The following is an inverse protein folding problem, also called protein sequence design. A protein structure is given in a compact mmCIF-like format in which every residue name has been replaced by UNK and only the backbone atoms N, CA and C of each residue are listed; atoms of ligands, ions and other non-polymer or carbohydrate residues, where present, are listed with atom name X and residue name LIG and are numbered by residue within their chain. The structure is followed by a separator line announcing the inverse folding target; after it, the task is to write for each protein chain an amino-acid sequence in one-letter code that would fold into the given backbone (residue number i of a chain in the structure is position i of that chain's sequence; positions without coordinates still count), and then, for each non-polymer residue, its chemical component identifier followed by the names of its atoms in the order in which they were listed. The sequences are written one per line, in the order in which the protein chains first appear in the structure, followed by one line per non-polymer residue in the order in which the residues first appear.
data_IF_945635137174
#
_entry.id   IF_945635137174
#
_cell.length_a   1.000
_cell.length_b   1.000
_cell.length_c   1.000
_cell.angle_alpha   90.00
_cell.angle_beta   90.00
_cell.angle_gamma   90.00
#
_symmetry.space_group_name_H-M   'P 1'
#
loop_
_entity.id
_entity.type
_entity.pdbx_description
1 polymer ?
#
# COMPACT_ATOMS: atom_id res chain seq x y z
N UNK A 1 -10.34 -29.46 -4.53
CA UNK A 1 -9.35 -28.15 -5.30
C UNK A 1 -8.06 -28.04 -4.46
N UNK A 2 -7.08 -27.93 -4.96
CA UNK A 2 -5.21 -27.95 -5.10
C UNK A 2 -5.58 -26.28 -4.35
N UNK A 3 -4.79 -26.62 -3.11
CA UNK A 3 -5.09 -24.96 -1.95
C UNK A 3 -4.07 -23.91 -2.70
N UNK A 4 -2.80 -24.51 -4.00
CA UNK A 4 -2.09 -23.15 -4.53
C UNK A 4 -3.49 -22.64 -5.80
N UNK A 5 -4.39 -23.31 -6.17
CA UNK A 5 -5.18 -22.79 -6.82
C UNK A 5 -6.19 -21.82 -6.12
N UNK A 6 -7.01 -22.19 -4.96
CA UNK A 6 -7.48 -21.34 -4.14
C UNK A 6 -6.62 -19.58 -3.57
N UNK A 7 -5.62 -20.15 -3.34
CA UNK A 7 -4.79 -18.84 -3.19
C UNK A 7 -4.63 -17.98 -4.62
N UNK A 8 -4.31 -18.14 -5.67
CA UNK A 8 -4.03 -17.85 -6.53
C UNK A 8 -5.48 -17.34 -6.73
N UNK A 9 -6.67 -17.91 -6.92
CA UNK A 9 -7.92 -16.94 -7.06
C UNK A 9 -8.13 -16.13 -5.94
N UNK A 10 -7.76 -16.33 -4.38
CA UNK A 10 -7.83 -15.13 -4.21
C UNK A 10 -7.05 -13.59 -4.40
N UNK A 11 -6.13 -14.05 -4.94
CA UNK A 11 -4.94 -12.95 -5.33
C UNK A 11 -5.10 -12.10 -6.42
N UNK A 12 -5.99 -13.24 -7.53
CA UNK A 12 -6.63 -12.55 -8.88
C UNK A 12 -8.25 -11.63 -8.67
N UNK A 13 -8.38 -12.17 -7.12
CA UNK A 13 -9.73 -11.84 -7.04
C UNK A 13 -9.52 -10.06 -6.42
N UNK A 14 -8.67 -10.34 -5.33
CA UNK A 14 -7.72 -9.26 -4.53
C UNK A 14 -7.59 -7.84 -5.38
N UNK A 15 -6.70 -8.03 -6.36
CA UNK A 15 -6.33 -7.55 -7.35
C UNK A 15 -7.65 -7.18 -8.13
N UNK A 16 -8.34 -7.64 -8.82
CA UNK A 16 -9.37 -7.27 -9.73
C UNK A 16 -10.29 -6.05 -8.94
N UNK A 17 -10.35 -5.81 -8.16
CA UNK A 17 -10.72 -5.39 -6.85
C UNK A 17 -9.59 -4.07 -6.39
N UNK A 18 -8.53 -4.35 -6.26
CA UNK A 18 -7.72 -3.15 -5.66
C UNK A 18 -7.21 -2.12 -7.12
N UNK A 19 -6.77 -2.80 -8.35
CA UNK A 19 -6.45 -2.38 -9.77
C UNK A 19 -7.43 -0.77 -9.71
N UNK A 20 -8.66 -1.50 -10.02
CA UNK A 20 -9.68 0.00 -10.65
C UNK A 20 -9.98 0.88 -9.23
N UNK A 21 -10.36 0.44 -8.07
CA UNK A 21 -10.43 1.03 -6.93
C UNK A 21 -9.14 2.55 -6.93
N UNK A 22 -7.93 1.59 -7.21
CA UNK A 22 -6.89 2.67 -7.12
C UNK A 22 -6.63 3.70 -8.84
N UNK A 23 -6.98 3.37 -9.41
CA UNK A 23 -7.67 3.89 -11.02
C UNK A 23 -8.09 5.13 -10.58
N UNK A 24 -9.33 4.60 -9.88
CA UNK A 24 -10.48 5.35 -10.10
C UNK A 24 -10.20 6.74 -8.98
N UNK A 25 -9.38 6.01 -7.71
CA UNK A 25 -8.97 7.15 -6.41
C UNK A 25 -8.16 7.98 -7.69
N UNK A 26 -7.02 7.70 -8.48
CA UNK A 26 -6.01 8.52 -8.80
C UNK A 26 -7.01 9.77 -10.08
N UNK A 27 -7.68 9.38 -10.77
CA UNK A 27 -8.59 9.89 -11.57
C UNK A 27 -9.39 11.20 -10.87
N UNK A 28 -9.85 10.58 -9.40
CA UNK A 28 -10.67 11.34 -8.70
C UNK A 28 -10.23 12.09 -8.29
N UNK A 29 -8.64 12.10 -7.73
CA UNK A 29 -7.76 12.54 -6.90
C UNK A 29 -6.76 13.89 -8.23
N UNK A 30 -6.80 13.41 -9.02
CA UNK A 30 -6.07 14.23 -10.50
C UNK A 30 -7.43 15.45 -10.61
N UNK A 31 -8.75 15.15 -10.73
CA UNK A 31 -9.79 15.95 -11.33
C UNK A 31 -10.41 16.89 -10.54
N UNK A 32 -10.60 16.53 -9.23
CA UNK A 32 -11.38 16.98 -8.21
C UNK A 32 -10.29 17.72 -6.96
N UNK A 33 -9.09 17.62 -6.96
CA UNK A 33 -7.87 18.44 -6.11
C UNK A 33 -8.07 19.63 -6.33
N UNK A 34 -8.75 20.79 -5.19
CA UNK A 34 -8.61 22.35 -5.55
C UNK A 34 -6.94 22.72 -5.92
N UNK A 35 -6.95 23.70 -6.34
CA UNK A 35 -5.62 24.42 -7.17
C UNK A 35 -4.98 24.71 -5.90
N UNK A 36 -5.36 25.44 -4.43
CA UNK A 36 -4.91 25.64 -3.21
C UNK A 36 -4.47 24.46 -2.58
N UNK A 37 -4.24 23.33 -2.97
CA UNK A 37 -3.94 21.89 -2.55
C UNK A 37 -3.45 20.86 -3.79
N UNK A 38 -2.74 21.83 -4.99
CA UNK A 38 -2.63 20.66 -5.94
C UNK A 38 -0.81 20.07 -5.51
N UNK A 39 -0.48 20.65 -4.54
CA UNK A 39 0.93 19.57 -4.18
C UNK A 39 0.62 18.51 -3.35
N UNK A 40 -0.52 19.07 -2.16
CA UNK A 40 -1.27 17.64 -1.84
C UNK A 40 -1.53 16.50 -2.79
N UNK A 41 -2.30 17.04 -3.77
CA UNK A 41 -2.99 16.16 -4.49
C UNK A 41 -1.79 15.26 -5.54
N UNK A 42 -0.44 16.05 -6.11
CA UNK A 42 0.63 15.09 -6.54
C UNK A 42 1.26 14.08 -5.06
N UNK A 43 1.00 14.09 -3.93
CA UNK A 43 1.52 13.30 -3.19
C UNK A 43 0.80 12.21 -3.38
N UNK A 44 -0.66 12.19 -3.00
CA UNK A 44 -1.88 11.30 -2.99
C UNK A 44 -1.90 10.53 -4.30
N UNK A 45 -1.14 11.34 -5.28
CA UNK A 45 -1.29 10.38 -6.74
C UNK A 45 -0.43 9.65 -6.69
N UNK A 46 1.02 10.07 -6.50
CA UNK A 46 2.70 9.29 -6.32
C UNK A 46 2.05 8.07 -5.41
N UNK A 47 1.70 8.05 -3.84
CA UNK A 47 0.86 7.38 -3.34
C UNK A 47 0.30 5.99 -4.09
N UNK A 48 -0.89 6.64 -4.54
CA UNK A 48 -1.50 5.41 -5.59
C UNK A 48 -1.16 4.71 -5.80
N UNK A 49 0.15 5.34 -7.03
CA UNK A 49 1.30 4.89 -8.37
C UNK A 49 1.60 3.94 -7.38
N UNK A 50 2.66 4.03 -6.91
CA UNK A 50 3.40 2.98 -6.67
C UNK A 50 2.47 1.57 -5.89
N UNK A 51 1.49 2.02 -4.63
CA UNK A 51 0.56 0.92 -4.72
C UNK A 51 -0.14 0.09 -5.64
N UNK A 52 -0.65 0.65 -6.66
CA UNK A 52 -1.37 0.26 -8.03
C UNK A 52 0.08 -0.83 -8.43
N UNK A 53 1.00 -0.12 -8.76
CA UNK A 53 1.93 -0.64 -9.37
C UNK A 53 2.54 -1.82 -8.51
N UNK A 54 2.95 -1.67 -6.57
CA UNK A 54 2.84 -3.22 -6.00
C UNK A 54 1.65 -4.15 -6.17
N UNK A 55 0.40 -3.55 -6.96
CA UNK A 55 -0.61 -4.89 -6.28
C UNK A 55 -0.59 -5.25 -8.03
N UNK A 56 -0.08 -5.13 -8.55
CA UNK A 56 0.13 -5.31 -10.00
C UNK A 56 0.83 -6.48 -9.93
N UNK A 57 2.20 -5.98 -9.36
CA UNK A 57 3.41 -7.00 -9.37
C UNK A 57 3.16 -8.12 -8.34
N UNK A 58 2.32 -7.93 -7.00
CA UNK A 58 2.08 -8.72 -6.17
C UNK A 58 1.13 -9.42 -6.09
N UNK A 59 -0.08 -9.33 -6.64
CA UNK A 59 -1.03 -10.39 -7.17
C UNK A 59 -1.58 -10.74 -8.19
N UNK A 60 -1.06 -10.25 -9.33
CA UNK A 60 -0.63 -10.84 -10.67
C UNK A 60 0.47 -11.34 -11.44
N UNK A 61 1.59 -10.29 -11.43
CA UNK A 61 3.03 -11.08 -11.91
C UNK A 61 3.80 -11.89 -11.19
N UNK A 62 3.73 -11.69 -10.21
CA UNK A 62 4.43 -12.29 -9.05
C UNK A 62 3.52 -13.63 -8.24
N UNK A 63 2.52 -13.30 -7.53
CA UNK A 63 1.48 -14.14 -6.47
C UNK A 63 3.19 -14.68 -5.98
N UNK A 64 3.30 -14.23 -5.15
CA UNK A 64 4.69 -14.91 -4.42
C UNK A 64 4.03 -15.61 -3.10
N UNK A 65 3.96 -17.12 -2.82
CA UNK A 65 3.70 -17.96 -1.50
C UNK A 65 5.80 -18.57 -1.29
N UNK A 66 5.52 -17.94 0.42
CA UNK A 66 6.90 -18.01 0.79
C UNK A 66 6.54 -19.63 1.57
N UNK A 67 7.33 -20.73 1.52
CA UNK A 67 7.23 -21.63 2.45
C UNK A 67 8.64 -21.87 3.49
N UNK A 68 8.06 -21.32 4.30
CA UNK A 68 9.31 -21.04 5.96
C UNK A 68 10.41 -22.47 5.45
N UNK A 69 9.81 -23.64 5.55
CA UNK A 69 10.09 -24.86 6.22
C UNK A 69 11.36 -25.58 4.69
N UNK A 70 11.18 -25.27 2.92
CA UNK A 70 12.43 -25.25 2.09
C UNK A 70 13.11 -24.06 2.21
N UNK A 71 12.87 -22.84 3.42
CA UNK A 71 13.36 -21.57 2.13
C UNK A 71 12.81 -21.04 1.25
N UNK A 72 11.94 -21.23 0.27
CA UNK A 72 11.85 -20.80 -0.81
C UNK A 72 10.66 -19.91 -1.40
N UNK A 73 10.86 -19.33 -2.32
CA UNK A 73 9.55 -18.36 -2.43
C UNK A 73 9.23 -19.14 -3.84
N UNK A 74 7.89 -19.47 -3.90
CA UNK A 74 7.28 -19.84 -4.93
C UNK A 74 6.06 -18.98 -5.41
N UNK A 75 6.70 -18.49 -7.16
CA UNK A 75 5.66 -17.64 -7.55
C UNK A 75 4.92 -18.34 -8.24
N UNK A 76 3.68 -18.29 -8.53
CA UNK A 76 2.25 -18.76 -9.62
C UNK A 76 1.52 -17.63 -10.32
N UNK A 77 2.40 -16.39 -10.58
CA UNK A 77 1.99 -15.91 -11.08
C UNK A 77 2.61 -15.41 -12.58
N UNK A 78 2.38 -14.38 -13.19
CA UNK A 78 2.63 -14.29 -14.69
C UNK A 78 4.77 -14.62 -15.19
N UNK A 79 4.50 -14.12 -13.81
CA UNK A 79 6.57 -14.37 -13.70
C UNK A 79 6.89 -15.47 -14.06
N UNK A 80 6.37 -17.08 -13.92
CA UNK A 80 6.55 -18.23 -14.01
C UNK A 80 7.09 -18.37 -15.92
N UNK A 81 6.36 -17.62 -16.12
CA UNK A 81 6.85 -17.32 -18.19
C UNK A 81 7.93 -16.69 -18.35
N UNK A 82 8.70 -16.14 -17.71
CA UNK A 82 9.86 -15.22 -18.02
C UNK A 82 11.12 -16.37 -17.71
N UNK A 83 12.09 -16.25 -17.96
CA UNK A 83 13.06 -16.85 -17.45
C UNK A 83 13.97 -16.64 -16.21
N UNK A 84 14.83 -17.73 -15.39
CA UNK A 84 15.01 -17.67 -14.05
C UNK A 84 15.38 -16.43 -13.90
N UNK A 85 16.49 -16.26 -15.06
CA UNK A 85 16.96 -14.91 -13.89
C UNK A 85 15.86 -13.22 -14.19
N UNK A 86 15.28 -13.51 -15.04
CA UNK A 86 14.29 -12.20 -15.07
C UNK A 86 13.19 -12.84 -14.06
N UNK A 87 12.52 -13.69 -13.51
CA UNK A 87 11.67 -14.34 -12.73
C UNK A 87 12.22 -13.76 -11.48
N UNK A 88 13.11 -13.78 -10.93
CA UNK A 88 14.04 -12.94 -9.85
C UNK A 88 13.77 -11.69 -9.71
N UNK A 89 14.10 -11.23 -10.79
CA UNK A 89 13.88 -9.94 -10.91
C UNK A 89 12.63 -8.90 -10.81
N UNK A 90 11.46 -9.49 -10.98
CA UNK A 90 10.45 -9.26 -10.77
C UNK A 90 9.66 -9.42 -9.54
N UNK A 91 10.48 -10.98 -8.45
CA UNK A 91 10.13 -10.46 -6.73
C UNK A 91 10.93 -9.53 -6.22
N UNK A 92 12.25 -9.43 -6.42
CA UNK A 92 12.71 -7.57 -6.23
C UNK A 92 12.05 -6.58 -6.04
N UNK A 93 11.88 -6.22 -7.57
CA UNK A 93 10.91 -4.95 -7.94
C UNK A 93 9.58 -5.07 -7.35
N UNK A 94 9.30 -5.78 -7.25
CA UNK A 94 7.61 -5.78 -6.44
C UNK A 94 7.77 -5.42 -4.77
N UNK A 95 8.65 -6.00 -3.71
CA UNK A 95 9.25 -5.22 -2.94
C UNK A 95 9.70 -3.88 -2.78
N UNK A 96 10.69 -3.33 -3.98
CA UNK A 96 10.62 -1.91 -4.17
C UNK A 96 9.77 -1.01 -4.25
N UNK A 97 8.33 -1.54 -4.74
CA UNK A 97 7.51 -0.82 -4.98
C UNK A 97 6.66 -0.81 -3.68
N UNK A 98 6.97 -1.47 -2.95
CA UNK A 98 6.35 -1.66 -1.23
C UNK A 98 7.07 -0.82 -0.57
N UNK A 99 8.44 -0.39 -0.69
CA UNK A 99 9.18 0.72 -0.43
C UNK A 99 9.07 1.91 -0.74
N UNK A 100 8.82 2.04 -2.03
CA UNK A 100 8.14 3.15 -2.62
C UNK A 100 6.71 3.65 -2.29
N UNK A 101 6.19 2.70 -1.90
CA UNK A 101 4.45 3.38 -1.64
C UNK A 101 4.76 3.69 0.36
N UNK A 102 5.52 3.31 0.82
CA UNK A 102 5.78 3.83 2.54
C UNK A 102 6.64 4.92 2.26
N UNK A 103 8.08 4.87 1.45
CA UNK A 103 8.63 6.54 1.02
C UNK A 103 7.77 7.83 0.35
N UNK A 104 6.34 7.24 -0.20
CA UNK A 104 5.46 8.13 -0.65
C UNK A 104 4.58 9.16 0.23
N UNK A 105 4.31 7.52 1.20
CA UNK A 105 2.92 7.90 2.11
C UNK A 105 4.20 9.15 3.82
N UNK A 106 5.33 8.75 3.65
CA UNK A 106 5.97 9.31 4.79
C UNK A 106 5.98 10.55 4.46
N UNK A 107 6.79 11.14 2.98
CA UNK A 107 6.45 12.54 1.72
C UNK A 107 5.28 13.00 1.85
N UNK A 108 4.23 12.31 2.28
CA UNK A 108 2.79 13.14 2.31
C UNK A 108 3.11 13.72 3.64
N UNK A 109 3.32 13.03 4.48
CA UNK A 109 3.41 13.99 5.96
C UNK A 109 4.29 14.72 6.14
N UNK A 110 5.18 14.52 5.83
CA UNK A 110 6.86 15.24 6.03
C UNK A 110 6.30 16.18 5.19
N UNK A 111 5.30 16.85 3.91
CA UNK A 111 5.16 18.10 3.15
C UNK A 111 4.23 18.48 3.59
N UNK A 112 3.59 17.90 5.02
CA UNK A 112 1.85 18.50 5.42
C UNK A 112 2.76 19.38 7.35
N UNK A 113 3.31 18.44 7.71
CA UNK A 113 4.01 18.76 9.12
C UNK A 113 5.17 18.57 9.53
N UNK A 114 5.88 18.56 7.69
CA UNK A 114 7.59 18.59 8.19
C UNK A 114 7.99 19.81 9.08
N UNK A 115 7.64 20.78 9.64
CA UNK A 115 8.13 21.78 9.66
C UNK A 115 7.73 21.10 11.28
N UNK A 116 6.94 21.00 11.84
CA UNK A 116 6.32 20.63 13.76
C UNK A 116 7.55 19.38 13.76
N UNK A 117 7.25 18.33 12.91
CA UNK A 117 8.04 17.15 12.98
C UNK A 117 9.35 17.07 13.25
N UNK A 118 10.16 18.20 11.77
CA UNK A 118 11.21 18.34 12.22
C UNK A 118 11.76 19.29 12.91
N UNK A 119 10.94 20.46 13.39
CA UNK A 119 11.14 21.24 14.68
C UNK A 119 11.56 20.36 15.88
N UNK A 120 10.92 19.26 16.08
CA UNK A 120 11.15 18.35 17.50
C UNK A 120 12.34 17.91 16.63
N UNK A 121 13.30 17.40 15.98
CA UNK A 121 14.08 16.31 15.90
C UNK A 121 15.86 17.64 15.03
N UNK A 122 15.21 18.46 14.70
CA UNK A 122 16.63 19.33 14.01
C UNK A 122 16.83 20.96 14.32
N UNK A 123 17.06 20.85 15.14
CA UNK A 123 18.06 21.90 16.29
C UNK A 123 19.54 21.47 15.24
N UNK A 124 19.84 20.37 15.14
CA UNK A 124 20.91 20.34 14.36
C UNK A 124 21.10 20.14 12.81
N UNK A 125 20.27 19.94 12.20
CA UNK A 125 20.40 20.05 10.73
C UNK A 125 19.78 20.89 9.74
N UNK A 126 19.48 22.07 10.23
CA UNK A 126 18.62 23.43 9.70
C UNK A 126 19.21 23.29 8.16
N UNK A 127 19.96 23.32 7.58
CA UNK A 127 20.23 23.62 6.42
C UNK A 127 19.81 22.70 4.81
N UNK A 128 19.30 21.65 5.18
CA UNK A 128 19.06 20.49 4.28
C UNK A 128 18.14 19.60 3.95
N UNK A 129 16.80 20.42 4.52
CA UNK A 129 15.87 19.68 4.97
C UNK A 129 15.01 18.84 4.00
N UNK A 130 14.90 19.14 2.35
CA UNK A 130 14.38 18.73 1.53
C UNK A 130 15.37 17.38 1.36
N UNK A 131 16.69 17.39 1.53
CA UNK A 131 17.55 16.12 1.08
C UNK A 131 17.46 15.30 2.01
N UNK A 132 17.73 15.78 3.22
CA UNK A 132 16.94 14.28 4.56
C UNK A 132 16.27 14.00 4.14
N UNK A 133 14.84 14.39 4.22
CA UNK A 133 13.40 13.52 4.12
C UNK A 133 13.86 12.97 2.13
N UNK A 134 14.68 13.32 0.93
CA UNK A 134 14.68 12.28 0.06
C UNK A 134 15.54 11.24 0.55
N UNK A 135 16.90 11.55 1.32
CA UNK A 135 18.08 10.66 0.77
C UNK A 135 17.55 10.28 2.28
N UNK A 136 17.33 9.85 3.35
CA UNK A 136 17.11 8.93 4.59
C UNK A 136 15.72 8.22 4.21
N UNK A 137 14.87 8.68 4.25
CA UNK A 137 13.38 8.44 4.04
C UNK A 137 13.61 7.53 2.54
N UNK A 138 13.47 7.65 1.76
CA UNK A 138 13.56 7.35 0.00
C UNK A 138 14.56 6.64 -0.20
N UNK A 139 15.74 6.81 -0.28
CA UNK A 139 16.94 6.41 -1.02
C UNK A 139 16.98 5.27 0.21
N UNK A 140 17.18 5.37 1.57
CA UNK A 140 17.90 4.59 2.68
C UNK A 140 16.92 2.95 2.38
N UNK A 141 15.74 3.35 2.54
CA UNK A 141 14.59 1.95 2.90
C UNK A 141 14.85 1.17 1.54
N UNK A 142 14.98 1.98 0.28
CA UNK A 142 15.00 1.49 -1.17
C UNK A 142 16.26 0.68 -1.61
N UNK A 143 17.42 1.42 -1.25
CA UNK A 143 18.78 0.82 -0.93
C UNK A 143 18.85 -0.41 -0.52
N UNK A 144 18.58 -0.28 1.17
CA UNK A 144 18.74 -1.42 2.03
C UNK A 144 17.97 -2.55 1.31
N UNK A 145 16.86 -2.52 0.95
CA UNK A 145 15.96 -3.51 0.43
C UNK A 145 16.67 -4.33 -0.81
N UNK A 146 17.19 -3.36 -2.16
CA UNK A 146 17.86 -3.84 -2.88
C UNK A 146 19.03 -4.55 -2.58
N UNK A 147 20.14 -3.66 -1.97
CA UNK A 147 21.05 -4.95 -1.32
C UNK A 147 20.45 -6.24 -0.49
N UNK A 148 19.34 -5.75 0.55
CA UNK A 148 19.16 -7.28 0.45
C UNK A 148 18.85 -8.04 -0.19
N UNK A 149 18.53 -8.26 -1.53
CA UNK A 149 18.51 -9.02 -2.23
C UNK A 149 19.13 -9.27 -3.50
N UNK A 150 20.27 -8.31 -3.44
CA UNK A 150 21.10 -8.45 -4.14
C UNK A 150 22.20 -9.55 -3.40
N UNK A 151 22.54 -9.32 -1.89
CA UNK A 151 23.25 -10.08 -1.12
C UNK A 151 22.50 -11.63 -0.94
N UNK A 152 21.04 -11.88 -1.35
CA UNK A 152 20.61 -13.13 -1.68
C UNK A 152 20.86 -13.95 -2.82
N UNK A 153 21.97 -14.58 -2.51
CA UNK A 153 22.33 -15.98 -3.49
C UNK A 153 21.17 -16.79 -3.61
N UNK A 154 20.03 -15.99 -4.49
CA UNK A 154 18.85 -16.83 -4.46
C UNK A 154 19.02 -17.74 -5.85
N UNK A 155 19.54 -18.86 -6.04
CA UNK A 155 18.86 -19.28 -7.30
C UNK A 155 17.50 -19.99 -7.49
N UNK A 156 17.71 -19.97 -8.96
CA UNK A 156 16.30 -20.55 -9.59
C UNK A 156 16.31 -21.75 -9.19
N UNK A 157 15.58 -22.90 -8.42
CA UNK A 157 15.94 -24.37 -8.24
C UNK A 157 15.75 -24.98 -9.28
N UNK A 158 13.72 -24.75 -9.25
CA UNK A 158 12.93 -25.48 -10.82
C UNK A 158 12.16 -24.44 -10.81
N UNK A 159 12.07 -24.45 -12.31
CA UNK A 159 11.14 -23.77 -13.17
C UNK A 159 9.99 -25.22 -13.79
N UNK A 160 8.69 -24.99 -13.43
CA UNK A 160 7.95 -25.83 -13.47
C UNK A 160 6.78 -24.99 -14.85
N UNK A 161 6.13 -26.19 -15.07
CA UNK A 161 4.63 -25.49 -16.06
C UNK A 161 3.71 -24.90 -15.04
N UNK A 162 3.68 -24.78 -13.88
CA UNK A 162 2.65 -24.19 -12.96
C UNK A 162 3.20 -23.08 -11.89
N UNK A 163 4.57 -23.44 -11.81
CA UNK A 163 4.91 -22.13 -10.88
C UNK A 163 6.58 -22.41 -11.11
N UNK A 164 7.09 -21.46 -10.79
CA UNK A 164 8.68 -20.93 -10.35
C UNK A 164 8.83 -21.12 -9.42
N UNK A 165 10.25 -21.71 -8.48
CA UNK A 165 10.43 -21.89 -7.01
C UNK A 165 12.40 -21.36 -7.12
N UNK A 166 12.10 -20.43 -6.18
CA UNK A 166 13.55 -19.57 -5.92
C UNK A 166 14.30 -19.96 -4.70
N UNK A 167 15.34 -20.59 -4.34
CA UNK A 167 15.05 -20.64 -3.18
C UNK A 167 16.37 -20.37 -2.46
N UNK A 168 16.91 -19.96 -1.38
CA UNK A 168 18.26 -19.69 -0.63
C UNK A 168 19.51 -21.04 -0.42
N UNK A 169 20.52 -20.73 -0.81
CA UNK A 169 21.41 -21.70 -0.17
C UNK A 169 22.05 -21.20 1.45
N UNK A 170 21.65 -22.26 2.13
CA UNK A 170 21.51 -22.36 3.42
C UNK A 170 22.54 -21.32 4.73
N UNK A 171 23.99 -21.23 3.58
CA UNK A 171 25.04 -20.49 4.60
C UNK A 171 24.77 -18.65 4.64
N UNK A 172 24.30 -17.93 3.81
CA UNK A 172 23.99 -16.58 4.41
C UNK A 172 22.67 -16.31 4.66
N UNK A 173 21.73 -17.26 5.17
CA UNK A 173 20.36 -16.75 5.46
C UNK A 173 20.09 -15.77 6.88
N UNK A 174 21.15 -15.93 7.34
CA UNK A 174 20.75 -15.45 9.37
C UNK A 174 21.47 -13.70 8.78
N UNK A 175 22.23 -13.24 8.20
CA UNK A 175 23.08 -12.15 8.26
C UNK A 175 21.72 -11.85 6.98
N UNK A 176 20.93 -12.19 6.30
CA UNK A 176 19.71 -11.38 5.42
C UNK A 176 18.47 -11.48 6.59
N UNK A 177 18.33 -12.15 7.37
CA UNK A 177 16.93 -12.19 7.83
C UNK A 177 16.90 -11.41 9.05
N UNK A 178 18.63 -11.55 9.74
CA UNK A 178 18.98 -10.36 10.56
C UNK A 178 18.85 -8.35 10.00
N UNK A 179 19.19 -8.93 8.68
CA UNK A 179 19.24 -7.84 7.99
C UNK A 179 17.83 -6.92 7.31
N UNK A 180 17.02 -7.84 6.59
CA UNK A 180 15.63 -7.19 7.22
C UNK A 180 14.69 -7.16 8.30
N UNK A 181 15.25 -7.65 9.31
CA UNK A 181 14.62 -7.39 10.56
C UNK A 181 14.83 -6.29 11.26
N UNK A 182 16.46 -5.70 10.88
CA UNK A 182 16.63 -4.47 11.24
C UNK A 182 16.21 -3.39 10.19
N UNK A 183 16.12 -3.50 9.17
CA UNK A 183 15.39 -2.39 8.71
C UNK A 183 13.87 -2.52 9.05
N UNK A 184 13.26 -3.50 8.99
CA UNK A 184 12.09 -3.31 9.01
C UNK A 184 11.75 -2.38 10.64
N UNK A 185 12.30 -3.23 11.83
CA UNK A 185 12.84 -2.40 12.92
C UNK A 185 12.81 -1.19 12.81
N UNK A 186 13.68 -0.43 11.84
CA UNK A 186 13.41 0.82 11.45
C UNK A 186 12.60 1.79 11.11
N UNK A 187 11.90 0.79 9.89
CA UNK A 187 10.61 1.51 9.29
C UNK A 187 9.76 1.09 10.61
N UNK A 188 9.28 0.42 11.40
CA UNK A 188 8.30 0.19 11.92
C UNK A 188 8.86 1.93 13.21
N UNK A 189 9.99 1.49 13.32
CA UNK A 189 10.25 2.81 14.31
C UNK A 189 9.49 4.05 13.78
N UNK A 190 10.10 4.04 12.98
CA UNK A 190 9.60 5.70 11.87
C UNK A 190 8.48 5.68 11.91
N UNK A 191 7.95 4.67 11.62
CA UNK A 191 6.13 4.85 11.49
C UNK A 191 5.56 4.61 12.61
N UNK A 192 5.83 4.30 13.72
CA UNK A 192 5.43 4.54 15.14
C UNK A 192 5.62 6.03 15.44
N UNK A 193 6.94 6.55 15.14
CA UNK A 193 6.99 7.87 15.25
C UNK A 193 6.36 8.60 14.48
N UNK A 194 6.15 8.72 13.40
CA UNK A 194 5.09 9.33 12.55
C UNK A 194 3.18 9.03 13.07
N UNK A 195 2.82 8.20 13.37
CA UNK A 195 1.82 7.92 14.48
C UNK A 195 1.96 8.98 15.38
N UNK A 196 2.94 8.91 16.37
CA UNK A 196 2.41 9.84 17.65
C UNK A 196 2.86 11.31 17.63
N UNK A 197 3.21 11.39 16.53
CA UNK A 197 3.46 13.10 15.98
C UNK A 197 2.56 13.27 15.02
N UNK A 198 1.78 12.79 14.62
CA UNK A 198 0.63 13.17 13.98
C UNK A 198 -0.77 13.11 15.10
N UNK A 199 -1.14 12.25 15.96
CA UNK A 199 -1.71 12.21 16.87
C UNK A 199 -1.38 13.37 17.83
N UNK A 200 -0.32 13.82 18.31
CA UNK A 200 -0.20 14.75 19.04
C UNK A 200 -0.47 16.26 18.22
N UNK A 201 -0.23 16.03 16.82
CA UNK A 201 -0.49 17.55 16.32
C UNK A 201 -2.57 17.42 16.10
N UNK A 202 -3.00 16.47 15.96
CA UNK A 202 -4.43 16.44 15.97
C UNK A 202 -5.12 16.76 17.45
N UNK A 203 -4.33 15.80 18.46
CA UNK A 203 -5.03 16.72 19.56
C UNK A 203 -4.33 18.03 19.97
N UNK A 204 -3.31 18.35 19.86
CA UNK A 204 -3.75 19.90 19.69
C UNK A 204 -4.19 21.09 18.96
N UNK A 205 -4.25 20.37 17.50
CA UNK A 205 -5.92 21.10 16.83
C UNK A 205 -7.03 20.42 17.45
N UNK A 206 -7.18 20.02 17.98
CA UNK A 206 -8.49 19.53 18.93
C UNK A 206 -8.81 20.62 20.23
N UNK A 207 -7.86 20.51 20.82
CA UNK A 207 -7.21 21.55 22.36
C UNK A 207 -7.87 23.11 21.39
N UNK A 208 -7.32 23.28 20.73
CA UNK A 208 -7.22 25.08 19.99
C UNK A 208 -8.60 24.66 19.31
N UNK A 209 -9.08 23.70 18.72
CA UNK A 209 -10.81 23.94 18.17
C UNK A 209 -11.49 24.71 18.88
N UNK A 210 -11.54 24.68 19.94
CA UNK A 210 -12.34 25.92 21.49
C UNK A 210 -12.05 27.10 20.87
N UNK A 211 -10.85 27.35 21.10
CA UNK A 211 -10.71 28.91 20.45
C UNK A 211 -10.85 29.38 19.34
N UNK A 212 -10.30 28.55 18.04
CA UNK A 212 -10.86 28.94 16.37
C UNK A 212 -11.87 28.64 15.81
N UNK A 213 -12.93 28.93 15.69
CA UNK A 213 -13.71 28.27 14.72
C UNK A 213 -13.82 28.42 13.61
N UNK A 214 -12.31 29.00 12.77
CA UNK A 214 -12.68 28.47 11.29
C UNK A 214 -12.64 27.98 10.64
N UNK A 215 -13.50 28.04 9.09
CA UNK A 215 -13.29 26.67 7.86
C UNK A 215 -12.13 26.02 7.60
N UNK A 216 -11.20 26.77 7.91
CA UNK A 216 -9.76 26.32 7.22
C UNK A 216 -9.64 25.04 8.19
N UNK A 217 -9.50 25.75 9.57
CA UNK A 217 -9.29 25.08 11.08
C UNK A 217 -9.73 23.50 10.88
N UNK A 218 -11.21 23.37 10.38
CA UNK A 218 -11.97 21.94 10.03
C UNK A 218 -11.55 21.74 9.14
N UNK A 219 -11.05 21.92 7.90
CA UNK A 219 -10.28 20.74 6.85
C UNK A 219 -8.94 20.79 7.71
N UNK A 220 -7.85 21.41 8.03
CA UNK A 220 -7.26 20.86 9.00
C UNK A 220 -7.21 20.25 9.32
N UNK A 221 -7.94 19.41 10.61
CA UNK A 221 -8.42 18.61 11.64
C UNK A 221 -8.95 17.21 10.82
N UNK A 222 -9.74 17.28 9.93
CA UNK A 222 -10.32 16.49 9.13
C UNK A 222 -8.93 15.54 7.95
N UNK A 223 -7.87 16.10 7.47
CA UNK A 223 -6.99 15.76 6.63
C UNK A 223 -6.00 14.69 7.76
N UNK A 224 -5.69 15.73 8.90
CA UNK A 224 -5.15 14.86 10.04
C UNK A 224 -5.10 13.99 10.60
N UNK A 225 -7.02 13.86 11.10
CA UNK A 225 -7.51 12.53 10.58
C UNK A 225 -7.40 11.30 9.63
N UNK A 226 -7.29 11.76 8.88
CA UNK A 226 -7.08 10.93 7.31
C UNK A 226 -5.83 10.62 7.18
N UNK A 227 -4.94 11.29 7.34
CA UNK A 227 -3.04 10.84 7.52
C UNK A 227 -3.05 9.66 8.39
N UNK A 228 -3.31 9.89 9.84
CA UNK A 228 -3.25 9.53 10.82
C UNK A 228 -3.83 7.96 10.60
N UNK A 229 -5.10 7.76 10.04
CA UNK A 229 -5.73 6.50 9.35
C UNK A 229 -4.79 6.13 8.30
N UNK A 230 -4.10 6.90 7.54
CA UNK A 230 -3.21 6.10 6.49
C UNK A 230 -2.19 5.89 6.86
N UNK A 231 -1.70 6.36 7.75
CA UNK A 231 -0.03 5.77 8.28
C UNK A 231 -0.74 4.42 9.03
N UNK A 232 -1.83 4.43 10.19
CA UNK A 232 -1.70 3.70 10.65
C UNK A 232 -2.60 1.97 9.65
N UNK A 233 -2.81 2.60 8.69
CA UNK A 233 -3.50 1.33 7.48
C UNK A 233 -2.39 0.61 6.95
N UNK A 234 -1.45 1.44 6.65
CA UNK A 234 0.01 1.32 6.36
C UNK A 234 0.62 0.40 7.08
N UNK A 235 0.81 0.46 8.75
CA UNK A 235 1.43 -0.34 9.12
C UNK A 235 0.69 -1.06 9.74
N UNK A 236 -0.74 -1.76 9.69
CA UNK A 236 -1.51 -2.72 10.02
C UNK A 236 -1.17 -3.65 8.97
N UNK A 237 -1.58 -3.23 7.59
CA UNK A 237 -1.88 -3.99 6.29
C UNK A 237 -0.52 -4.26 5.89
N UNK A 238 0.36 -3.57 6.08
CA UNK A 238 1.81 -3.81 5.10
C UNK A 238 2.77 -4.15 5.76
N UNK A 239 3.28 -3.08 7.05
CA UNK A 239 4.63 -3.27 7.80
C UNK A 239 4.20 -4.47 8.66
N UNK A 240 3.55 -4.84 9.60
CA UNK A 240 2.99 -6.19 10.48
C UNK A 240 2.48 -7.69 9.32
N UNK A 241 2.61 -7.66 8.05
CA UNK A 241 2.13 -8.94 7.69
C UNK A 241 3.90 -9.14 6.69
N UNK A 242 4.86 -8.09 6.51
CA UNK A 242 6.12 -8.34 6.37
C UNK A 242 6.94 -8.77 7.36
N UNK A 243 6.42 -7.82 8.70
CA UNK A 243 7.14 -9.11 10.12
C UNK A 243 6.84 -10.06 9.75
N UNK A 244 5.51 -10.51 10.43
CA UNK A 244 5.73 -11.88 9.81
C UNK A 244 5.95 -12.93 9.00
N UNK A 245 6.33 -12.37 7.90
CA UNK A 245 6.72 -13.02 6.57
C UNK A 245 8.50 -12.96 7.10
N UNK A 246 9.04 -12.33 7.40
CA UNK A 246 10.54 -11.67 7.94
C UNK A 246 10.94 -12.71 9.09
N UNK A 247 10.33 -12.77 9.97
CA UNK A 247 9.89 -13.72 11.38
C UNK A 247 9.65 -15.23 10.99
N UNK A 248 8.82 -15.31 10.36
CA UNK A 248 8.95 -16.91 9.90
C UNK A 248 10.02 -17.61 8.78
N UNK A 249 10.08 -16.64 8.48
CA UNK A 249 12.15 -17.21 8.22
C UNK A 249 13.54 -17.80 9.01
N UNK A 250 12.78 -17.38 10.44
CA UNK A 250 13.59 -17.78 11.10
C UNK A 250 12.79 -19.16 11.64
N UNK A 251 11.88 -19.17 11.67
CA UNK A 251 11.06 -20.58 12.16
C UNK A 251 11.12 -21.47 11.06
N UNK A 252 11.39 -22.75 11.81
CA UNK A 252 11.71 -23.88 10.88
C UNK A 252 10.27 -24.52 10.85
N UNK A 253 9.11 -23.96 11.34
CA UNK A 253 8.22 -24.48 11.96
C UNK A 253 6.88 -24.37 10.25
N UNK A 254 5.98 -25.30 10.23
CA UNK A 254 5.08 -25.19 8.85
C UNK A 254 4.15 -23.82 9.30
N UNK A 255 4.71 -22.67 8.72
CA UNK A 255 3.66 -21.15 8.97
C UNK A 255 3.36 -21.08 7.53
N UNK A 256 3.02 -21.98 6.24
CA UNK A 256 2.88 -21.60 4.85
C UNK A 256 1.32 -21.01 4.77
N UNK A 257 0.39 -21.30 5.80
CA UNK A 257 -0.40 -20.66 6.00
C UNK A 257 -0.92 -19.12 6.75
N UNK A 258 -0.15 -19.19 7.87
CA UNK A 258 0.19 -18.12 8.09
C UNK A 258 1.24 -17.22 7.29
N UNK A 259 1.81 -16.86 6.54
CA UNK A 259 2.64 -16.17 5.71
C UNK A 259 1.91 -16.23 4.51
N UNK A 260 1.25 -17.09 3.67
CA UNK A 260 0.42 -16.89 2.96
C UNK A 260 -0.81 -15.37 2.96
N UNK A 261 -1.70 -15.89 3.96
CA UNK A 261 -2.66 -14.95 4.63
C UNK A 261 -1.92 -13.19 5.24
N UNK A 262 -0.82 -13.22 5.71
CA UNK A 262 0.15 -12.28 5.80
C UNK A 262 0.29 -11.63 4.37
N UNK A 263 0.90 -12.09 3.45
CA UNK A 263 0.78 -11.66 2.21
C UNK A 263 -0.42 -11.12 1.33
N UNK A 264 -1.72 -11.95 1.38
CA UNK A 264 -3.11 -11.77 1.22
C UNK A 264 -3.20 -10.67 1.66
N UNK A 265 -2.95 -9.87 2.92
CA UNK A 265 -3.40 -9.05 4.10
C UNK A 265 -2.85 -7.42 3.08
N UNK A 266 -1.46 -7.93 2.80
CA UNK A 266 -0.94 -6.35 2.24
C UNK A 266 -1.93 -5.96 0.72
N UNK A 267 -2.22 -6.94 0.07
CA UNK A 267 -2.73 -6.59 -1.24
C UNK A 267 -4.36 -5.79 -0.89
N UNK A 268 -4.95 -6.40 0.24
CA UNK A 268 -6.25 -6.26 1.21
C UNK A 268 -5.94 -4.63 1.78
N UNK A 269 -4.41 -4.22 2.30
CA UNK A 269 -4.29 -3.06 2.68
C UNK A 269 -4.50 -1.92 1.65
N UNK A 270 -4.05 -2.08 0.32
CA UNK A 270 -4.13 -1.37 -1.42
C UNK A 270 -5.85 -1.17 -1.05
N UNK A 271 -6.54 -2.15 -0.94
CA UNK A 271 -7.94 -1.74 -1.52
C UNK A 271 -8.06 -0.29 0.18
N UNK A 272 -8.04 -1.24 1.03
CA UNK A 272 -8.09 -0.02 2.52
C UNK A 272 -7.70 1.05 2.16
N UNK A 273 -6.25 1.49 1.60
CA UNK A 273 -6.06 2.81 2.10
C UNK A 273 -6.42 3.69 0.81
N UNK A 274 -6.60 2.87 -0.90
CA UNK A 274 -7.45 3.74 -1.84
C UNK A 274 -9.04 4.31 -1.45
N UNK A 275 -9.65 3.30 -0.57
CA UNK A 275 -10.88 3.92 0.01
C UNK A 275 -10.72 4.55 1.69
N UNK A 276 -9.53 5.02 1.99
CA UNK A 276 -9.10 5.68 3.16
C UNK A 276 -9.24 6.80 2.25
N UNK A 277 -8.59 7.60 1.38
CA UNK A 277 -8.19 8.48 0.16
C UNK A 277 -9.16 9.03 0.54
N UNK A 278 -10.46 8.04 -0.61
CA UNK A 278 -11.65 7.98 -1.21
C UNK A 278 -12.72 8.66 -0.33
N UNK A 279 -12.41 8.10 1.05
CA UNK A 279 -13.77 8.53 2.45
C UNK A 279 -13.32 9.49 3.70
N UNK A 280 -12.16 9.64 3.36
CA UNK A 280 -11.53 10.56 4.48
C UNK A 280 -10.91 11.92 4.00
N UNK A 281 -10.06 11.92 3.02
CA UNK A 281 -9.37 12.55 2.72
C UNK A 281 -10.62 13.92 1.81
N UNK A 282 -10.43 14.88 2.20
CA UNK A 282 -11.23 16.02 1.62
C UNK A 282 -10.55 16.66 0.21
N UNK A 283 -11.36 16.90 -0.87
CA UNK A 283 -12.77 16.95 -1.29
C UNK A 283 -13.63 15.91 -1.40
N UNK A 284 -12.95 14.79 -1.59
CA UNK A 284 -13.22 13.06 -2.64
C UNK A 284 -14.54 12.57 -1.84
N UNK A 285 -14.96 12.79 -0.50
CA UNK A 285 -16.20 12.26 0.11
C UNK A 285 -17.32 13.07 -0.25
N UNK A 286 -17.02 14.52 -0.45
CA UNK A 286 -18.38 15.43 -0.65
C UNK A 286 -18.68 14.85 -2.50
N UNK A 287 -17.72 14.94 -3.22
CA UNK A 287 -17.76 14.72 -4.43
C UNK A 287 -18.05 13.15 -5.10
N UNK A 288 -17.93 12.29 -4.09
CA UNK A 288 -18.37 10.49 -4.69
C UNK A 288 -19.83 10.46 -4.08
N UNK A 289 -20.24 11.22 -2.54
CA UNK A 289 -21.72 11.42 -2.39
C UNK A 289 -22.57 12.45 -3.40
N UNK A 290 -22.40 13.31 -4.09
CA UNK A 290 -22.88 13.90 -4.72
C UNK A 290 -22.95 12.61 -6.42
N UNK A 291 -21.65 11.88 -6.99
CA UNK A 291 -21.58 11.47 -7.67
C UNK A 291 -22.84 10.20 -7.43
N UNK A 292 -22.66 9.76 -6.38
CA UNK A 292 -23.55 8.49 -6.05
C UNK A 292 -25.09 9.47 -5.80
N UNK A 293 -25.58 10.19 -5.66
CA UNK A 293 -27.18 11.04 -5.85
C UNK A 293 -27.03 10.96 -7.07
N UNK A 294 -26.32 11.55 -8.03
CA UNK A 294 -26.91 11.50 -9.69
C UNK A 294 -27.02 10.19 -9.97
N UNK A 295 -25.82 9.46 -9.66
CA UNK A 295 -26.39 7.98 -9.97
C UNK A 295 -28.04 7.32 -9.83
N UNK A 296 -27.90 7.59 -8.52
CA UNK A 296 -29.46 7.16 -8.11
C UNK A 296 -30.73 8.24 -8.59
N UNK A 297 -30.12 9.20 -9.22
CA UNK A 297 -31.66 10.01 -9.75
C UNK A 297 -31.79 9.88 -11.32
N UNK A 298 -30.64 9.23 -11.93
CA UNK A 298 -30.90 8.70 -13.11
C UNK A 298 -30.88 7.62 -13.78
N UNK A 299 -30.50 6.37 -12.86
CA UNK A 299 -31.65 5.17 -12.56
C UNK A 299 -32.14 4.96 -11.59
N UNK A 300 -33.15 5.58 -11.36
CA UNK A 300 -34.31 4.89 -10.53
C UNK A 300 -34.84 3.47 -10.92
N UNK A 301 -34.32 2.21 -9.86
CA UNK A 301 -34.66 1.67 -9.67
C UNK A 301 -35.99 0.78 -10.04
N UNK A 302 -36.85 1.59 -9.97
CA UNK A 302 -38.54 1.65 -10.89
C UNK A 302 -39.22 1.61 -12.04
N UNK A 303 -38.21 1.61 -13.04
CA UNK A 303 -38.39 1.77 -14.75
C UNK A 303 -38.34 0.43 -15.49
N UNK A 304 -38.66 -0.32 -14.30
CA UNK A 304 -38.65 -1.57 -15.33
C UNK A 304 -40.37 -2.53 -15.24
N UNK A 305 -41.27 -1.75 -14.55
CA UNK A 305 -42.87 -2.27 -14.61
C UNK A 305 -43.76 -1.41 -15.31
N UNK A 306 -43.33 -0.89 -17.09
CA UNK A 306 -44.59 -0.02 -17.44
C UNK A 306 -44.09 -0.53 -18.92
N UNK A 307 -43.48 -2.09 -19.35
CA UNK A 307 -43.96 -2.60 -20.78
C UNK A 307 -44.72 -4.24 -20.59
N UNK A 308 -46.07 -4.36 -19.84
CA UNK A 308 -46.75 -5.60 -20.15
C UNK A 308 -48.22 -4.51 -20.09
N UNK A 309 -48.66 -3.84 -20.45
CA UNK A 309 -50.41 -3.42 -21.19
C UNK A 309 -50.27 -2.87 -22.46
N UNK A 310 -50.14 -3.19 -23.52
CA UNK A 310 -51.29 -2.90 -24.65
C UNK A 310 -51.12 -3.70 -25.47
N UNK A 311 -52.06 -5.14 -25.15
CA UNK A 311 -52.97 -5.60 -26.03
C UNK A 311 -54.24 -4.89 -26.22
N UNK A 312 -53.96 -4.09 -27.73
CA UNK A 312 -55.07 -3.80 -28.47
C UNK A 312 -54.97 -2.95 -29.38
N UNK A 313 -54.19 -2.89 -30.68
CA UNK A 313 -54.49 -2.42 -31.73
C UNK A 313 -54.83 -3.49 -32.96
N UNK A 314 -56.31 -3.70 -32.85
CA UNK A 314 -56.61 -3.99 -33.94
C UNK A 314 -57.00 -2.86 -35.22
N UNK A 315 -56.38 -3.74 -36.14
CA UNK A 315 -56.54 -3.17 -37.73
C UNK A 315 -57.01 -1.74 -37.95
#
# INVERSE_FOLDING_TARGET
MHPMRLVSLLYDSLSFGSLPLGIFSIVLVYKKTPQEQRTFGYYLINLQIWTLLYDFMAGIAVKPLYRPRDKCVISLGFSRHFSEDYSLDVVVLTMQFLSLSAASLLSLVAHRYGFHIFSTFSQVFIGKRSFFVAYILHILPSVAILCAFVFLDFKPVVHEAHFSRFCSRAMKLWTLTSFLLVILAVAAFFFLLMLVATHRILHNLETSRGIMRTRTFALNIKTTYALFALIAAFFVFKLLPIAVWASASWIHFDLDMPVTVAHLLTIVGSVVQSSLILLLVPPYPSVLSKMWRWTRLRFPRNKLSYVQSTDSIKF
#
